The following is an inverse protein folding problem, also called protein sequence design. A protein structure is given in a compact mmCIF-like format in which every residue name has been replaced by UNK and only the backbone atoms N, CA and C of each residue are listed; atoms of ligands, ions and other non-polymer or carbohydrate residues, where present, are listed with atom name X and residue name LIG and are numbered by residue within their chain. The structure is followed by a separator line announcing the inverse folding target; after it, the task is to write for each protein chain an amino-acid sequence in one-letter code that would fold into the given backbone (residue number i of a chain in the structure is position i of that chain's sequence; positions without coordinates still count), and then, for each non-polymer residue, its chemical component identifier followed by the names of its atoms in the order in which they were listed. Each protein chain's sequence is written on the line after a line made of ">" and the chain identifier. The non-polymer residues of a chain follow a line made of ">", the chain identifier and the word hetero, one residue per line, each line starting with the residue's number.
data_IF_763525872806
#
_entry.id   IF_763525872806
#
_cell.length_a   1.000
_cell.length_b   1.000
_cell.length_c   1.000
_cell.angle_alpha   90.00
_cell.angle_beta   90.00
_cell.angle_gamma   90.00
#
_symmetry.space_group_name_H-M   'P 1'
#
loop_
_entity.id
_entity.type
_entity.pdbx_description
1 polymer ?
#
# COMPACT_ATOMS: atom_id res chain seq x y z
N UNK A 1 -13.24 22.42 36.31
CA UNK A 1 -14.12 22.41 35.59
C UNK A 1 -13.57 22.56 34.50
N UNK A 2 -13.70 23.88 33.81
CA UNK A 2 -13.28 24.96 32.94
C UNK A 2 -11.72 24.39 32.09
N UNK A 3 -10.80 24.06 32.58
CA UNK A 3 -9.71 22.81 31.85
C UNK A 3 -9.98 22.06 31.17
N UNK A 4 -10.50 20.92 31.99
CA UNK A 4 -11.41 19.55 31.48
C UNK A 4 -11.88 19.62 30.34
N UNK A 5 -12.99 20.72 30.09
CA UNK A 5 -13.49 21.28 28.62
C UNK A 5 -12.73 22.00 27.46
N UNK A 6 -11.50 22.12 27.79
CA UNK A 6 -10.44 22.78 27.20
C UNK A 6 -9.46 21.77 26.78
N UNK A 7 -9.51 20.54 27.72
CA UNK A 7 -8.19 19.27 27.20
C UNK A 7 -8.99 18.19 26.56
N UNK A 8 -10.22 18.22 26.56
CA UNK A 8 -11.22 17.54 25.67
C UNK A 8 -11.72 17.54 24.79
N UNK A 9 -11.92 19.03 24.42
CA UNK A 9 -12.43 19.61 22.91
C UNK A 9 -10.99 19.62 22.22
N UNK A 10 -9.34 19.91 22.57
CA UNK A 10 -8.55 20.15 22.25
C UNK A 10 -7.74 18.24 21.40
N UNK A 11 -8.05 17.57 22.25
CA UNK A 11 -7.61 16.02 22.04
C UNK A 11 -8.90 15.42 21.03
N UNK A 12 -10.29 15.70 20.99
CA UNK A 12 -10.93 15.75 19.97
C UNK A 12 -10.70 15.95 18.66
N UNK A 13 -10.09 17.49 18.57
CA UNK A 13 -9.86 18.30 17.45
C UNK A 13 -8.74 17.40 16.88
N UNK A 14 -7.71 17.61 17.53
CA UNK A 14 -6.36 16.96 16.56
C UNK A 14 -6.66 15.03 16.44
N UNK A 15 -7.55 14.73 17.37
CA UNK A 15 -7.97 13.41 16.59
C UNK A 15 -8.59 13.29 15.73
N UNK A 16 -9.60 14.23 15.21
CA UNK A 16 -10.51 14.12 14.68
C UNK A 16 -9.55 14.67 13.34
N UNK A 17 -8.71 15.89 13.64
CA UNK A 17 -7.79 16.16 12.16
C UNK A 17 -6.67 14.85 11.89
N UNK A 18 -6.06 14.13 12.18
CA UNK A 18 -5.20 13.42 12.38
C UNK A 18 -5.87 12.27 11.35
N UNK A 19 -7.37 12.13 12.07
CA UNK A 19 -8.16 10.75 11.20
C UNK A 19 -8.55 10.89 9.77
N UNK A 20 -8.90 12.51 9.38
CA UNK A 20 -9.34 12.53 8.26
C UNK A 20 -7.70 12.94 7.20
N UNK A 21 -6.61 13.29 7.84
CA UNK A 21 -5.49 13.30 7.23
C UNK A 21 -4.95 11.75 6.93
N UNK A 22 -5.42 10.48 7.71
CA UNK A 22 -5.00 9.20 7.91
C UNK A 22 -6.18 8.71 6.13
N UNK A 23 -6.95 9.53 6.37
CA UNK A 23 -7.96 8.91 5.13
C UNK A 23 -7.56 9.58 3.30
N UNK A 24 -6.97 10.74 3.69
CA UNK A 24 -6.39 11.54 2.57
C UNK A 24 -5.26 11.02 2.01
N UNK A 25 -4.36 10.00 3.14
CA UNK A 25 -2.87 9.65 2.35
C UNK A 25 -3.23 7.89 2.40
N UNK A 26 -2.03 7.76 1.25
CA UNK A 26 -2.21 6.61 0.93
C UNK A 26 -1.39 5.59 2.30
N UNK A 27 -2.33 4.48 2.94
CA UNK A 27 -2.08 3.49 4.10
C UNK A 27 -0.67 2.49 3.52
N UNK A 28 -1.20 2.14 2.56
CA UNK A 28 0.17 0.78 1.94
C UNK A 28 0.10 1.08 0.86
N UNK A 29 1.56 0.30 0.11
CA UNK A 29 1.91 0.92 -0.62
C UNK A 29 2.39 -0.72 -1.30
N UNK A 30 1.58 -0.91 -2.17
CA UNK A 30 2.01 -2.67 -2.68
C UNK A 30 3.34 -3.11 -3.64
N UNK A 31 3.51 -3.86 -4.05
CA UNK A 31 4.71 -3.93 -5.19
C UNK A 31 5.04 -5.29 -5.18
N UNK A 32 5.56 -5.90 -6.02
CA UNK A 32 6.43 -7.50 -5.90
C UNK A 32 7.44 -7.68 -7.05
N UNK A 33 8.30 -8.33 -5.98
CA UNK A 33 10.29 -8.11 -6.72
C UNK A 33 10.13 -9.55 -7.56
N UNK A 34 10.50 -9.61 -8.89
CA UNK A 34 11.22 -10.88 -9.27
C UNK A 34 12.48 -11.06 -8.80
N UNK A 35 13.02 -12.48 -8.38
CA UNK A 35 14.05 -12.73 -8.11
C UNK A 35 15.09 -12.22 -9.03
N UNK A 36 15.93 -11.22 -8.72
CA UNK A 36 16.24 -10.56 -9.62
C UNK A 36 17.84 -11.38 -10.24
N UNK A 37 18.47 -12.18 -10.28
CA UNK A 37 19.36 -13.33 -10.54
C UNK A 37 19.23 -13.86 -11.89
N UNK A 38 17.87 -14.22 -11.86
CA UNK A 38 17.78 -14.74 -12.93
C UNK A 38 17.01 -13.45 -14.52
N UNK A 39 16.20 -12.78 -14.01
CA UNK A 39 15.77 -11.80 -14.67
C UNK A 39 17.14 -10.79 -14.85
N UNK A 40 18.32 -10.35 -14.20
CA UNK A 40 19.48 -9.39 -14.80
C UNK A 40 19.82 -9.95 -15.97
N UNK A 41 19.95 -11.56 -16.24
CA UNK A 41 20.93 -12.02 -17.64
C UNK A 41 19.64 -11.72 -18.52
N UNK A 42 18.46 -11.81 -18.46
CA UNK A 42 17.52 -12.24 -19.50
C UNK A 42 17.32 -10.53 -20.07
N UNK A 43 17.48 -9.35 -18.90
CA UNK A 43 17.07 -8.21 -19.05
C UNK A 43 18.39 -7.19 -19.57
N UNK A 44 19.67 -8.02 -19.28
CA UNK A 44 20.79 -7.93 -20.33
C UNK A 44 21.05 -8.45 -21.53
N UNK A 45 20.81 -9.21 -21.83
CA UNK A 45 20.14 -9.92 -23.33
C UNK A 45 19.51 -8.99 -24.09
N UNK A 46 18.24 -8.57 -23.33
CA UNK A 46 17.43 -7.88 -23.85
C UNK A 46 17.32 -6.66 -24.24
N UNK A 47 18.97 -6.02 -23.30
CA UNK A 47 18.86 -4.15 -23.82
C UNK A 47 19.88 -4.88 -25.40
N UNK A 48 20.71 -5.96 -25.31
CA UNK A 48 21.96 -5.71 -26.57
C UNK A 48 21.66 -7.08 -26.87
N UNK A 49 20.66 -7.27 -27.66
CA UNK A 49 19.57 -8.68 -28.18
C UNK A 49 20.83 -9.14 -29.06
N UNK A 50 21.26 -8.62 -30.02
CA UNK A 50 22.27 -8.24 -30.83
C UNK A 50 23.32 -9.05 -30.43
N UNK A 51 24.22 -8.22 -29.31
CA UNK A 51 25.45 -9.21 -28.73
C UNK A 51 25.56 -10.32 -28.25
N UNK A 52 24.38 -10.87 -27.16
CA UNK A 52 23.86 -11.69 -27.17
C UNK A 52 23.61 -12.89 -28.35
N UNK A 53 23.00 -12.53 -29.36
CA UNK A 53 22.99 -13.69 -30.75
C UNK A 53 24.00 -14.16 -31.12
N UNK A 54 24.93 -13.24 -30.96
CA UNK A 54 26.41 -13.43 -31.36
C UNK A 54 27.29 -14.24 -30.49
N UNK A 55 27.23 -14.16 -29.20
CA UNK A 55 27.77 -15.27 -28.02
C UNK A 55 27.42 -15.98 -28.15
N UNK A 56 25.89 -16.77 -28.32
CA UNK A 56 25.59 -17.71 -28.34
C UNK A 56 26.24 -18.92 -29.88
N UNK A 57 26.07 -17.90 -30.82
CA UNK A 57 26.91 -18.81 -32.10
C UNK A 57 28.50 -19.05 -31.77
N UNK A 58 28.88 -20.12 -30.44
CA UNK A 58 29.93 -20.68 -30.28
C UNK A 58 30.99 -20.35 -31.16
N UNK A 59 32.29 -19.53 -30.51
CA UNK A 59 33.37 -19.72 -31.75
C UNK A 59 34.09 -20.89 -31.56
N UNK A 60 33.33 -22.13 -31.88
CA UNK A 60 34.74 -23.60 -32.09
C UNK A 60 34.78 -23.36 -33.36
N UNK A 61 34.61 -22.84 -34.76
CA UNK A 61 35.56 -22.39 -35.60
C UNK A 61 35.91 -21.54 -36.37
N UNK A 62 36.62 -21.55 -37.65
CA UNK A 62 37.21 -20.41 -38.17
C UNK A 62 35.88 -20.31 -39.32
N UNK A 63 35.25 -20.79 -39.29
CA UNK A 63 33.82 -20.79 -40.42
C UNK A 63 33.21 -19.83 -39.31
N UNK A 64 32.91 -20.16 -38.06
CA UNK A 64 31.88 -18.89 -37.33
C UNK A 64 32.61 -17.90 -37.70
N UNK A 65 33.48 -17.50 -37.60
CA UNK A 65 34.06 -16.24 -36.99
C UNK A 65 33.60 -15.29 -38.68
N UNK A 66 33.69 -15.92 -39.28
CA UNK A 66 33.20 -15.32 -40.92
C UNK A 66 31.49 -15.06 -40.35
N UNK A 67 31.33 -16.12 -40.31
CA UNK A 67 29.69 -16.05 -40.43
C UNK A 67 29.25 -15.03 -39.32
N UNK A 68 30.23 -14.79 -38.03
CA UNK A 68 29.51 -13.63 -37.05
C UNK A 68 29.88 -12.46 -37.53
N UNK A 69 31.02 -12.07 -38.20
CA UNK A 69 31.20 -10.57 -39.08
C UNK A 69 30.01 -10.61 -39.89
N UNK A 70 29.57 -11.56 -40.82
CA UNK A 70 28.48 -10.97 -41.60
C UNK A 70 27.20 -11.03 -41.42
N UNK A 71 26.87 -12.00 -40.16
CA UNK A 71 25.65 -11.68 -38.78
C UNK A 71 25.73 -10.53 -38.60
N UNK A 72 26.82 -9.98 -37.83
CA UNK A 72 27.34 -8.31 -37.43
C UNK A 72 26.97 -7.74 -38.15
N UNK A 73 27.54 -7.68 -39.50
CA UNK A 73 27.44 -6.35 -40.49
C UNK A 73 25.43 -6.74 -40.81
N UNK A 74 24.67 -7.72 -40.90
CA UNK A 74 23.57 -8.01 -41.69
C UNK A 74 22.59 -7.56 -40.60
N UNK A 75 22.77 -8.41 -39.20
CA UNK A 75 21.82 -8.20 -38.16
C UNK A 75 21.89 -6.71 -37.13
N UNK A 76 23.52 -6.58 -36.95
CA UNK A 76 23.82 -5.64 -36.35
C UNK A 76 23.40 -4.01 -36.84
N UNK A 77 23.39 -4.14 -38.09
CA UNK A 77 23.26 -2.70 -38.93
C UNK A 77 22.01 -1.88 -38.81
N UNK A 78 20.84 -2.89 -38.38
CA UNK A 78 19.96 -1.44 -38.54
C UNK A 78 19.35 -2.26 -36.90
N UNK A 79 19.59 -1.47 -35.74
CA UNK A 79 19.58 -1.77 -34.27
C UNK A 79 18.35 -1.85 -34.30
N UNK A 80 17.44 -0.79 -34.78
CA UNK A 80 16.32 -0.27 -34.37
C UNK A 80 14.95 -1.14 -35.42
N UNK A 81 15.29 -1.72 -36.38
CA UNK A 81 14.94 -3.00 -37.23
C UNK A 81 14.69 -3.79 -36.07
N UNK A 82 16.19 -4.89 -35.80
CA UNK A 82 16.23 -5.90 -34.72
C UNK A 82 15.40 -5.40 -33.58
N UNK A 83 15.12 -4.46 -32.94
CA UNK A 83 14.36 -3.78 -31.99
C UNK A 83 13.01 -3.74 -31.89
N UNK A 84 12.31 -3.38 -32.76
CA UNK A 84 10.79 -3.57 -33.28
C UNK A 84 10.28 -4.96 -33.74
N UNK A 85 11.60 -5.58 -34.43
CA UNK A 85 10.91 -7.30 -34.71
C UNK A 85 10.94 -7.68 -33.37
N UNK A 86 11.68 -7.24 -32.03
CA UNK A 86 12.13 -8.35 -31.11
C UNK A 86 10.87 -8.01 -30.04
N UNK A 87 10.30 -6.44 -30.45
CA UNK A 87 8.94 -6.16 -29.36
C UNK A 87 7.41 -6.97 -29.73
N UNK A 88 7.30 -6.74 -31.30
CA UNK A 88 6.33 -7.32 -31.63
C UNK A 88 5.92 -8.97 -31.87
N UNK A 89 7.39 -9.34 -31.19
CA UNK A 89 7.58 -11.13 -31.01
C UNK A 89 7.08 -10.95 -29.41
N UNK A 90 7.29 -10.39 -29.03
CA UNK A 90 7.02 -10.21 -27.42
C UNK A 90 5.63 -10.23 -27.27
N UNK A 91 4.93 -8.92 -28.21
CA UNK A 91 3.42 -9.08 -28.06
C UNK A 91 2.56 -10.02 -28.83
N UNK A 92 2.96 -10.75 -29.28
CA UNK A 92 2.41 -11.95 -29.82
C UNK A 92 2.94 -13.28 -28.91
N UNK A 93 3.64 -13.33 -28.28
CA UNK A 93 3.94 -14.10 -27.21
C UNK A 93 3.48 -13.96 -26.05
N UNK A 94 3.60 -12.59 -25.38
CA UNK A 94 2.95 -12.86 -24.08
C UNK A 94 1.41 -12.02 -24.12
N UNK A 95 1.35 -11.63 -25.24
CA UNK A 95 -0.07 -10.44 -25.61
C UNK A 95 0.44 -8.81 -24.68
N UNK A 96 -0.77 -8.63 -25.19
CA UNK A 96 -1.11 -6.79 -24.58
C UNK A 96 -0.77 -6.89 -23.21
N UNK A 97 -0.09 -5.69 -23.02
CA UNK A 97 0.10 -5.29 -21.46
C UNK A 97 -1.41 -4.44 -21.10
N UNK A 98 -2.13 -4.55 -19.98
CA UNK A 98 -3.34 -4.55 -19.11
C UNK A 98 -2.83 -3.21 -18.17
N UNK A 99 -2.95 -1.81 -18.62
CA UNK A 99 -3.46 -0.96 -17.58
C UNK A 99 -4.51 -0.31 -17.27
N UNK A 100 -4.66 0.47 -16.37
CA UNK A 100 -5.91 1.14 -16.53
C UNK A 100 -6.35 2.50 -17.31
N UNK A 101 -5.22 2.68 -18.05
CA UNK A 101 -5.79 3.58 -19.02
C UNK A 101 -6.09 2.86 -20.31
N UNK A 102 -5.90 1.55 -20.69
CA UNK A 102 -6.08 0.90 -21.53
C UNK A 102 -5.10 -0.47 -22.00
N UNK A 103 -4.96 -0.78 -23.05
CA UNK A 103 -4.46 -1.93 -23.97
C UNK A 103 -2.94 -1.39 -24.10
N UNK A 104 -1.89 -1.98 -23.64
CA UNK A 104 -0.59 -1.19 -23.99
C UNK A 104 0.27 -2.04 -25.11
N UNK A 105 1.24 -1.94 -25.80
CA UNK A 105 1.86 -2.45 -26.30
C UNK A 105 3.55 -2.69 -25.75
N UNK A 106 4.19 -3.54 -25.91
CA UNK A 106 5.27 -3.72 -25.68
C UNK A 106 6.46 -3.17 -26.04
N UNK A 107 6.43 -2.56 -27.12
CA UNK A 107 7.01 -1.48 -27.78
C UNK A 107 6.89 -0.06 -26.88
N UNK A 108 5.99 0.02 -27.31
CA UNK A 108 5.66 1.41 -26.62
C UNK A 108 5.65 1.88 -25.06
N UNK A 109 5.42 0.53 -24.12
CA UNK A 109 5.83 0.56 -22.79
C UNK A 109 7.57 0.62 -22.56
N UNK A 110 8.27 -0.03 -23.27
CA UNK A 110 9.76 0.43 -22.87
C UNK A 110 10.50 0.89 -23.26
N UNK A 111 9.88 1.94 -24.49
CA UNK A 111 10.43 2.81 -25.80
C UNK A 111 10.25 4.49 -24.85
N UNK A 112 8.99 4.41 -24.95
CA UNK A 112 8.39 5.75 -24.24
C UNK A 112 8.49 5.86 -22.54
N UNK A 113 10.17 6.99 -21.93
CA UNK A 113 10.28 6.82 -21.09
C UNK A 113 9.41 8.17 -20.21
N UNK A 114 8.13 8.83 -20.92
CA UNK A 114 7.35 8.80 -19.93
C UNK A 114 6.13 8.29 -19.26
N UNK A 115 5.94 6.77 -19.47
CA UNK A 115 5.25 5.68 -18.91
C UNK A 115 6.35 5.41 -18.32
N UNK A 116 7.64 5.57 -17.67
CA UNK A 116 8.50 5.41 -16.78
C UNK A 116 8.76 6.50 -15.38
N UNK A 117 8.34 7.21 -16.01
CA UNK A 117 7.66 8.41 -15.07
C UNK A 117 6.43 8.53 -14.45
N UNK A 118 5.49 7.65 -14.69
CA UNK A 118 4.43 7.82 -13.40
C UNK A 118 5.27 6.20 -12.61
N UNK A 119 6.08 6.23 -11.63
CA UNK A 119 6.49 4.89 -10.98
C UNK A 119 4.81 4.55 -10.34
N UNK A 120 4.92 2.87 -10.55
CA UNK A 120 3.53 2.34 -9.93
C UNK A 120 3.16 3.02 -8.66
N UNK A 121 4.02 3.34 -7.98
CA UNK A 121 3.82 4.62 -6.44
C UNK A 121 5.06 5.40 -6.04
N UNK A 122 4.92 6.20 -5.52
CA UNK A 122 5.79 7.20 -4.88
C UNK A 122 7.13 6.43 -3.74
N UNK A 123 6.28 5.21 -3.43
CA UNK A 123 7.36 3.53 -2.27
C UNK A 123 8.12 3.27 -3.09
N UNK A 124 8.79 2.74 -4.65
CA UNK A 124 9.16 1.49 -5.13
C UNK A 124 10.17 2.50 -6.03
N UNK A 125 11.72 1.89 -5.93
CA UNK A 125 12.48 1.81 -6.54
C UNK A 125 12.52 1.72 -7.78
N UNK A 126 13.07 2.33 -8.19
CA UNK A 126 12.88 2.84 -10.16
C UNK A 126 13.39 1.04 -10.42
N UNK A 127 12.76 0.12 -10.73
CA UNK A 127 13.03 -1.06 -11.58
C UNK A 127 13.52 -0.66 -13.19
N UNK A 128 14.33 -1.48 -13.68
CA UNK A 128 14.24 -1.18 -15.06
C UNK A 128 13.29 -1.12 -16.40
N UNK A 129 13.16 -0.62 -17.03
CA UNK A 129 11.99 -0.27 -17.98
C UNK A 129 10.99 -1.55 -18.31
N UNK A 130 12.12 -3.01 -18.65
CA UNK A 130 11.40 -4.05 -19.12
C UNK A 130 10.85 -4.48 -17.47
N UNK A 131 11.29 -4.13 -16.60
CA UNK A 131 10.71 -5.06 -15.40
C UNK A 131 9.21 -4.63 -14.82
N UNK A 132 9.07 -3.04 -15.07
CA UNK A 132 8.02 -2.34 -15.05
C UNK A 132 7.21 -2.90 -16.26
N UNK A 133 7.63 -3.14 -17.40
CA UNK A 133 6.43 -3.60 -18.15
C UNK A 133 5.82 -5.01 -17.90
N UNK A 134 6.85 -5.99 -17.52
CA UNK A 134 6.42 -7.19 -17.25
C UNK A 134 5.60 -6.99 -15.51
N UNK A 135 6.07 -6.22 -14.87
CA UNK A 135 4.92 -6.22 -13.78
C UNK A 135 3.28 -5.49 -14.45
N UNK A 136 3.16 -4.57 -14.99
CA UNK A 136 1.93 -4.47 -15.37
C UNK A 136 1.09 -5.49 -16.31
N UNK A 137 1.76 -6.10 -16.83
CA UNK A 137 1.31 -7.30 -17.25
C UNK A 137 0.72 -8.32 -16.56
N UNK A 138 1.66 -8.82 -15.44
CA UNK A 138 1.34 -9.59 -14.33
C UNK A 138 0.12 -9.24 -13.61
N UNK A 139 0.49 -8.37 -13.54
CA UNK A 139 -0.66 -7.52 -12.34
C UNK A 139 -2.12 -7.55 -13.25
N UNK A 140 -1.81 -6.85 -14.21
CA UNK A 140 -3.03 -6.74 -14.93
C UNK A 140 -3.74 -8.28 -15.47
N UNK A 141 -3.19 -9.77 -15.48
CA UNK A 141 -3.66 -10.92 -15.83
C UNK A 141 -4.12 -11.47 -14.47
N UNK A 142 -3.45 -11.05 -13.12
CA UNK A 142 -3.83 -11.27 -12.34
C UNK A 142 -5.11 -10.46 -11.12
N UNK A 143 -5.37 -9.72 -11.81
CA UNK A 143 -5.95 -8.35 -10.84
C UNK A 143 -5.57 -7.90 -9.56
N UNK A 144 -3.81 -7.76 -9.91
CA UNK A 144 -3.38 -7.67 -8.63
C UNK A 144 -3.09 -6.25 -8.24
N UNK A 145 -3.80 -5.73 -7.41
CA UNK A 145 -4.11 -4.01 -7.04
C UNK A 145 -1.89 -3.20 -6.70
N UNK A 146 -1.61 -2.72 -7.63
CA UNK A 146 -0.15 -2.65 -7.55
C UNK A 146 -0.41 -0.67 -7.23
N UNK A 147 0.87 -0.40 -6.39
CA UNK A 147 0.85 1.07 -6.05
C UNK A 147 0.70 1.13 -4.67
N UNK A 148 0.03 2.70 -5.06
CA UNK A 148 -0.76 3.58 -3.64
C UNK A 148 -1.71 3.13 -3.54
N UNK A 149 -2.08 2.54 -2.17
CA UNK A 149 -3.77 1.81 -1.80
C UNK A 149 -4.16 2.74 -0.99
N UNK A 150 -5.55 3.11 -0.75
CA UNK A 150 -6.10 3.86 0.42
C UNK A 150 -7.26 2.99 1.05
N UNK A 151 -7.15 2.81 2.14
CA UNK A 151 -8.03 1.81 2.94
C UNK A 151 -9.70 2.13 2.04
N UNK A 152 -10.24 2.94 1.78
CA UNK A 152 -11.41 3.08 0.93
C UNK A 152 -11.30 2.36 -0.60
N UNK A 153 -10.21 2.17 -1.42
CA UNK A 153 -9.40 1.82 -2.24
C UNK A 153 -9.95 0.46 -1.80
N UNK A 154 -9.56 -0.07 -0.70
CA UNK A 154 -9.16 -1.99 -0.56
C UNK A 154 -10.69 -2.24 -0.22
N UNK A 155 -11.15 -1.60 0.46
CA UNK A 155 -12.81 -2.03 0.84
C UNK A 155 -13.77 -1.91 -0.85
N UNK A 156 -13.51 -1.17 -1.24
CA UNK A 156 -14.38 -1.41 -2.84
C UNK A 156 -13.68 -2.43 -3.27
N UNK A 157 -12.94 -2.51 -3.52
CA UNK A 157 -12.08 -3.72 -3.99
C UNK A 157 -12.07 -5.26 -4.02
N UNK A 158 -12.49 -5.02 -2.49
CA UNK A 158 -12.74 -6.83 -1.90
C UNK A 158 -14.70 -6.46 -1.99
N UNK A 159 -15.49 -5.69 -1.83
CA UNK A 159 -16.62 -5.69 -2.19
C UNK A 159 -17.04 -6.38 -4.22
N UNK A 160 -16.20 -5.58 -4.80
CA UNK A 160 -16.27 -6.18 -5.83
C UNK A 160 -15.39 -7.48 -6.32
N UNK A 161 -14.81 -8.04 -5.69
CA UNK A 161 -14.30 -9.32 -5.73
C UNK A 161 -15.18 -10.05 -5.58
N UNK A 162 -16.45 -10.07 -4.69
CA UNK A 162 -17.21 -10.96 -3.55
C UNK A 162 -17.25 -10.99 -2.98
N UNK A 163 -16.06 -10.75 -2.11
CA UNK A 163 -15.45 -11.14 -0.46
C UNK A 163 -16.48 -9.98 0.62
N UNK A 164 -17.29 -10.07 0.43
CA UNK A 164 -18.46 -9.17 1.27
C UNK A 164 -18.00 -9.62 2.67
N UNK A 165 -18.23 -10.42 3.23
CA UNK A 165 -17.51 -10.50 4.97
C UNK A 165 -16.50 -9.79 4.67
N UNK A 166 -15.21 -10.42 4.18
CA UNK A 166 -13.83 -9.67 4.42
C UNK A 166 -13.99 -8.16 4.50
N UNK A 167 -14.55 -7.83 3.44
CA UNK A 167 -14.66 -6.34 3.63
C UNK A 167 -15.73 -5.68 4.15
N UNK A 168 -16.73 -5.92 4.36
CA UNK A 168 -17.64 -5.91 5.83
C UNK A 168 -16.41 -5.51 7.06
N UNK A 169 -15.96 -6.74 7.21
CA UNK A 169 -14.90 -6.81 8.40
C UNK A 169 -14.15 -5.62 8.65
N UNK A 170 -13.29 -5.14 7.46
CA UNK A 170 -12.34 -4.16 7.22
C UNK A 170 -13.34 -2.81 7.77
N UNK A 171 -13.64 -2.97 6.79
CA UNK A 171 -14.50 -1.74 7.04
C UNK A 171 -15.34 -0.97 8.39
N UNK A 172 -15.75 -2.41 8.92
CA UNK A 172 -16.16 -1.94 10.41
C UNK A 172 -15.17 -1.24 11.67
N UNK A 173 -13.87 -2.15 11.28
CA UNK A 173 -12.82 -2.30 12.30
C UNK A 173 -11.97 -0.75 12.05
N UNK A 174 -11.77 -0.57 10.45
CA UNK A 174 -10.83 0.80 10.27
C UNK A 174 -11.31 1.79 10.15
N UNK A 175 -13.04 1.53 10.00
CA UNK A 175 -14.17 3.42 9.40
C UNK A 175 -14.59 3.22 10.63
N UNK A 176 -15.95 2.74 11.04
CA UNK A 176 -16.81 2.45 11.70
C UNK A 176 -16.49 2.27 13.11
N UNK A 177 -15.28 1.52 13.96
CA UNK A 177 -14.63 1.84 15.35
C UNK A 177 -14.55 2.84 15.52
N UNK A 178 -13.30 3.38 14.62
CA UNK A 178 -12.64 4.80 15.01
C UNK A 178 -13.69 5.93 14.92
N UNK A 179 -14.56 5.79 13.89
CA UNK A 179 -15.82 7.11 13.79
C UNK A 179 -16.32 6.94 15.36
N UNK A 180 -17.04 6.15 15.76
CA UNK A 180 -17.48 5.34 17.20
C UNK A 180 -17.19 6.50 18.27
N UNK A 181 -15.82 6.28 18.17
CA UNK A 181 -14.59 7.08 19.26
C UNK A 181 -14.36 8.12 19.33
N UNK A 182 -14.22 8.77 18.04
CA UNK A 182 -13.87 9.96 17.67
C UNK A 182 -15.36 10.63 18.29
N UNK A 183 -16.60 9.96 17.48
CA UNK A 183 -17.80 11.03 17.66
C UNK A 183 -18.33 10.57 19.22
N UNK A 184 -17.95 10.01 20.03
CA UNK A 184 -18.07 9.62 21.61
C UNK A 184 -17.27 10.68 22.36
N UNK A 185 -15.72 10.68 22.31
CA UNK A 185 -15.20 11.84 22.41
C UNK A 185 -15.69 13.06 22.23
N UNK A 186 -16.00 13.63 20.90
CA UNK A 186 -16.75 14.70 20.93
C UNK A 186 -18.02 15.09 21.16
N UNK A 187 -18.53 13.98 21.35
CA UNK A 187 -20.03 14.16 21.96
C UNK A 187 -19.92 14.36 23.88
N UNK A 188 -19.16 13.62 24.43
CA UNK A 188 -18.74 14.12 25.69
C UNK A 188 -18.03 15.24 25.80
N UNK A 189 -17.63 15.80 25.29
CA UNK A 189 -17.03 17.08 25.01
C UNK A 189 -17.35 18.57 24.79
N UNK A 190 -18.87 18.13 24.30
CA UNK A 190 -19.99 19.21 23.77
C UNK A 190 -21.00 18.89 24.93
N UNK A 191 -21.36 18.06 24.89
CA UNK A 191 -22.70 17.62 26.19
C UNK A 191 -22.61 16.79 27.71
N UNK A 192 -22.34 17.85 28.22
CA UNK A 192 -22.35 17.73 30.27
C UNK A 192 -22.40 16.01 30.20
N UNK A 193 -21.55 15.95 31.01
CA UNK A 193 -20.89 14.25 30.60
C UNK A 193 -22.18 13.54 31.24
N UNK A 194 -23.33 13.28 30.52
CA UNK A 194 -24.12 12.40 30.79
C UNK A 194 -23.60 10.81 30.61
N UNK A 195 -24.34 10.01 32.20
CA UNK A 195 -23.24 9.21 32.39
C UNK A 195 -24.17 7.58 31.44
N UNK A 196 -25.04 7.85 30.61
CA UNK A 196 -25.06 6.81 29.20
C UNK A 196 -23.91 6.91 28.54
N UNK A 197 -23.32 7.94 28.02
CA UNK A 197 -22.43 8.21 27.32
C UNK A 197 -21.33 7.58 27.80
N UNK A 198 -20.81 7.87 28.82
CA UNK A 198 -19.68 7.21 29.78
C UNK A 198 -19.53 6.04 30.20
N UNK A 199 -20.69 5.38 29.91
CA UNK A 199 -21.00 3.78 30.21
C UNK A 199 -20.54 3.42 28.88
N UNK A 200 -21.41 3.82 27.43
CA UNK A 200 -20.81 3.44 26.66
C UNK A 200 -19.48 3.56 25.67
N UNK A 201 -18.65 4.37 26.28
CA UNK A 201 -17.41 5.10 26.11
C UNK A 201 -16.36 4.05 27.01
N UNK A 202 -16.87 3.97 28.25
CA UNK A 202 -15.96 2.58 28.86
C UNK A 202 -16.13 1.60 28.21
N UNK A 203 -17.01 0.80 27.96
CA UNK A 203 -17.85 -0.51 27.17
C UNK A 203 -16.45 -0.65 25.59
N UNK A 204 -16.65 0.49 24.70
CA UNK A 204 -15.73 0.86 23.63
C UNK A 204 -14.47 0.69 24.04
N UNK A 205 -14.05 1.52 25.36
CA UNK A 205 -12.45 1.33 25.23
C UNK A 205 -12.22 0.22 25.97
N UNK A 206 -12.91 -1.09 26.42
CA UNK A 206 -12.89 -2.18 26.99
C UNK A 206 -12.55 -3.02 25.56
N UNK A 207 -13.46 -3.20 24.99
CA UNK A 207 -13.67 -3.81 23.65
C UNK A 207 -12.47 -3.14 22.78
N UNK A 208 -11.47 -2.50 23.07
CA UNK A 208 -9.99 -2.19 22.09
C UNK A 208 -9.72 -3.30 21.47
N UNK A 209 -10.60 -3.51 19.88
CA UNK A 209 -10.00 -5.01 19.17
C UNK A 209 -8.64 -4.78 18.49
N UNK A 210 -7.55 -4.38 19.19
CA UNK A 210 -6.20 -3.96 18.78
C UNK A 210 -6.22 -5.30 18.65
N UNK A 211 -6.09 -6.67 19.56
CA UNK A 211 -5.71 -7.48 19.34
C UNK A 211 -6.43 -8.54 17.94
N UNK A 212 -7.55 -8.13 17.73
CA UNK A 212 -7.79 -8.92 15.90
C UNK A 212 -7.42 -8.50 15.38
N UNK A 213 -7.35 -7.00 15.30
CA UNK A 213 -7.09 -6.12 14.46
C UNK A 213 -5.48 -6.74 13.84
N UNK A 214 -5.03 -6.72 14.85
CA UNK A 214 -3.49 -7.45 14.90
C UNK A 214 -3.30 -8.71 13.90
N UNK A 215 -4.00 -9.48 14.69
CA UNK A 215 -4.15 -10.78 13.49
C UNK A 215 -4.66 -10.56 12.42
N UNK A 216 -5.44 -10.09 12.48
CA UNK A 216 -6.02 -9.65 10.95
C UNK A 216 -4.72 -9.29 10.20
N UNK A 217 -4.09 -8.01 10.63
CA UNK A 217 -2.68 -7.35 9.82
C UNK A 217 -1.62 -8.32 9.97
N UNK A 218 -1.73 -9.37 10.32
CA UNK A 218 -0.52 -10.69 10.40
C UNK A 218 -1.15 -11.88 9.41
N UNK A 219 -2.05 -11.74 9.30
CA UNK A 219 -3.09 -12.72 8.15
C UNK A 219 -2.77 -12.32 7.01
N UNK A 220 -2.65 -10.71 6.97
CA UNK A 220 -2.75 -10.14 5.71
C UNK A 220 -1.12 -10.47 5.15
N UNK A 221 -0.38 -9.44 6.06
CA UNK A 221 1.17 -10.16 6.08
C UNK A 221 1.99 -11.52 5.59
N UNK A 222 1.07 -12.70 6.34
CA UNK A 222 1.43 -13.80 6.09
C UNK A 222 1.57 -14.07 4.42
N UNK A 223 0.14 -13.95 4.33
CA UNK A 223 -0.78 -13.91 2.99
C UNK A 223 0.30 -13.54 1.40
N UNK A 224 0.80 -12.32 1.94
CA UNK A 224 1.47 -11.42 1.10
C UNK A 224 2.88 -11.99 0.97
N UNK A 225 3.66 -12.31 2.27
CA UNK A 225 4.91 -12.85 2.33
C UNK A 225 4.76 -13.94 1.22
N UNK A 226 4.26 -14.85 1.11
CA UNK A 226 4.18 -16.08 -0.08
C UNK A 226 3.86 -15.75 -1.48
N UNK A 227 3.75 -14.32 -1.79
CA UNK A 227 3.49 -14.20 -3.02
C UNK A 227 4.96 -13.60 -3.46
N UNK A 228 6.05 -13.08 -2.48
CA UNK A 228 7.11 -11.96 -2.82
C UNK A 228 6.87 -10.42 -3.24
N UNK A 229 5.56 -10.42 -2.61
CA UNK A 229 5.08 -8.57 -2.57
C UNK A 229 5.46 -7.95 -1.41
N UNK A 230 6.02 -6.85 -1.77
CA UNK A 230 6.94 -5.92 -0.70
C UNK A 230 6.09 -5.21 -0.62
N UNK A 231 5.74 -5.18 0.71
CA UNK A 231 4.52 -4.09 1.47
C UNK A 231 5.34 -2.96 2.06
N UNK A 232 5.10 -2.02 1.44
CA UNK A 232 5.89 -0.63 2.18
C UNK A 232 4.65 0.23 2.94
N UNK A 233 4.80 0.37 4.47
CA UNK A 233 3.54 1.37 4.78
C UNK A 233 3.53 2.77 4.50
N UNK A 234 3.00 3.05 3.93
CA UNK A 234 2.18 4.60 3.91
C UNK A 234 2.17 5.48 4.97
N UNK A 235 2.23 7.05 4.88
CA UNK A 235 2.06 7.88 6.02
C UNK A 235 1.05 7.74 6.40
N UNK A 236 -0.06 7.52 5.70
CA UNK A 236 -1.56 7.28 6.50
C UNK A 236 -1.49 6.32 7.36
N UNK A 237 -1.01 5.16 7.34
CA UNK A 237 -0.85 3.79 8.79
C UNK A 237 0.12 4.67 10.04
N UNK A 238 0.84 5.63 10.09
CA UNK A 238 1.31 6.47 11.32
C UNK A 238 0.44 7.50 11.79
N UNK A 239 -0.24 8.28 10.62
CA UNK A 239 -1.40 9.22 10.85
C UNK A 239 -2.56 8.45 11.93
N UNK A 240 -3.00 7.40 11.03
CA UNK A 240 -4.34 6.40 11.80
C UNK A 240 -3.78 6.42 13.18
N UNK A 241 -2.61 5.57 13.14
CA UNK A 241 -2.16 4.84 14.40
C UNK A 241 -1.72 6.53 15.37
N UNK A 242 -1.69 7.00 15.66
CA UNK A 242 -1.15 8.51 15.97
C UNK A 242 -2.96 8.81 16.53
N UNK A 243 -3.56 8.74 15.84
CA UNK A 243 -5.00 9.33 16.06
C UNK A 243 -5.57 8.61 16.80
N UNK A 244 -5.42 7.07 16.65
CA UNK A 244 -5.71 6.33 17.88
C UNK A 244 -5.63 6.35 18.91
N UNK A 245 -3.78 6.79 19.08
CA UNK A 245 -3.50 7.04 20.62
C UNK A 245 -3.93 8.09 20.92
N UNK A 246 -3.84 9.20 20.41
CA UNK A 246 -4.13 10.47 20.79
C UNK A 246 -6.07 10.18 21.22
N UNK A 247 -6.75 9.76 21.14
CA UNK A 247 -7.93 9.57 20.98
C UNK A 247 -8.01 8.95 22.59
N UNK A 248 -7.29 7.41 22.43
CA UNK A 248 -7.38 6.33 23.40
C UNK A 248 -6.82 6.89 24.84
N UNK A 249 -5.94 7.91 24.75
CA UNK A 249 -5.25 8.62 25.93
C UNK A 249 -6.44 10.04 26.16
N UNK A 250 -6.88 10.83 25.52
CA UNK A 250 -8.02 11.49 25.63
C UNK A 250 -9.08 11.21 26.73
N UNK A 251 -9.45 9.71 26.10
CA UNK A 251 -10.46 9.31 26.63
C UNK A 251 -10.26 8.91 28.46
N UNK A 252 -8.86 8.52 28.49
CA UNK A 252 -8.53 7.80 30.12
C UNK A 252 -8.11 9.00 30.69
N UNK A 253 -7.84 10.06 30.36
CA UNK A 253 -7.63 11.52 30.67
C UNK A 253 -9.46 12.06 31.50
N UNK A 254 -10.07 11.94 30.55
CA UNK A 254 -11.35 12.01 30.74
C UNK A 254 -12.30 11.33 32.00
N UNK A 255 -11.49 9.74 32.05
CA UNK A 255 -11.87 8.40 32.69
C UNK A 255 -11.51 8.99 34.14
N UNK A 256 -9.98 9.07 34.44
CA UNK A 256 -9.32 9.11 35.77
C UNK A 256 -9.77 10.36 36.67
N UNK A 257 -10.28 11.38 35.97
CA UNK A 257 -10.79 12.25 36.75
C UNK A 257 -11.94 12.14 36.88
N UNK A 258 -13.18 11.75 36.27
CA UNK A 258 -14.37 11.27 36.86
C UNK A 258 -14.27 10.40 38.05
N UNK A 259 -13.43 9.51 38.29
CA UNK A 259 -13.03 8.57 39.63
C UNK A 259 -12.90 8.72 40.38
N UNK A 260 -12.27 10.38 40.34
CA UNK A 260 -11.73 10.46 41.52
C UNK A 260 -12.83 10.89 42.71
N UNK A 261 -12.45 10.34 43.54
CA UNK A 261 -13.76 10.65 45.09
C UNK A 261 -13.77 12.05 44.93
N UNK A 262 -14.53 12.33 45.25
CA UNK A 262 -15.11 13.79 45.80
C UNK A 262 -14.18 13.83 47.60
N UNK A 263 -13.37 14.95 47.46
CA UNK A 263 -12.57 15.08 48.65
C UNK A 263 -13.54 15.93 49.23
N UNK A 264 -13.82 14.32 50.44
CA UNK A 264 -14.60 15.12 51.32
C UNK A 264 -14.06 15.58 53.00
N UNK A 265 -14.59 17.24 52.63
CA UNK A 265 -14.10 17.87 53.60
C UNK A 265 -14.26 18.21 55.01
N UNK A 266 -15.13 16.85 55.57
CA UNK A 266 -15.30 16.28 56.88
C UNK A 266 -14.61 14.97 57.31
N UNK A 267 -12.79 15.21 57.18
CA UNK A 267 -12.33 14.39 57.66
C UNK A 267 -11.01 15.48 57.80
N UNK A 268 -11.04 16.04 57.83
CA UNK A 268 -9.44 17.07 58.25
C UNK A 268 -9.96 17.42 59.57
N UNK A 269 -10.38 17.22 60.68
CA UNK A 269 -10.56 17.33 62.45
C UNK A 269 -10.94 15.96 63.48
N UNK A 270 -10.19 15.20 62.54
CA UNK A 270 -10.07 13.83 63.39
C UNK A 270 -8.91 13.22 63.35
N UNK A 271 -7.53 13.94 63.82
CA UNK A 271 -6.82 13.88 64.93
C UNK A 271 -5.91 15.28 65.14
#
# INVERSE_FOLDING_TARGET
>A
MKNVHKTGILTALISTGLFIAAFSQPFVCSDFGFPSEEMKQTTQTLNNPCQKIIENIGSTSITTALLQKLLQNSVCKNEEVVRTYTYQSLDKILGPILTPEGKLDWGSCILHEKLHQKPISSCCTVSRPIDNCLKWKVAGKLHIPLGDQWILGIIRLLFADGHVFLGALIATFSVLFPLSKVGLLLLLSIQNHKPKWYELLKSSSRWSMTDVFVVGLLMVYFRADRFAFQFHTGIGVYCFAAAALISSIGISLIQGRHLAPPKNPNYQNEF
#
